data_IF_426007125283
#
_entry.id   IF_426007125283
#
_cell.length_a   1.000
_cell.length_b   1.000
_cell.length_c   1.000
_cell.angle_alpha   90.00
_cell.angle_beta   90.00
_cell.angle_gamma   90.00
#
_symmetry.space_group_name_H-M   'P 1'
#
loop_
_entity.id
_entity.type
_entity.pdbx_description
1 polymer ?
#
# COMPACT_ATOMS: atom_id res chain seq x y z
N UNK A 1 -19.02 5.13 -37.13
CA UNK A 1 -18.50 6.31 -36.29
C UNK A 1 -17.64 5.70 -34.67
N UNK A 2 -16.59 6.16 -34.75
CA UNK A 2 -15.72 5.42 -33.06
C UNK A 2 -16.67 5.92 -32.26
N UNK A 3 -17.05 4.90 -31.48
CA UNK A 3 -17.73 5.71 -30.03
C UNK A 3 -16.67 6.32 -29.16
N UNK A 4 -17.31 7.70 -29.44
CA UNK A 4 -16.20 8.24 -28.33
C UNK A 4 -16.01 7.79 -27.06
N UNK A 5 -14.49 7.56 -26.58
CA UNK A 5 -14.43 6.83 -25.50
C UNK A 5 -14.90 7.61 -24.27
N UNK A 6 -15.22 6.63 -23.57
CA UNK A 6 -16.18 7.12 -22.18
C UNK A 6 -14.91 7.94 -21.42
N UNK A 7 -15.37 8.98 -20.85
CA UNK A 7 -14.62 9.68 -19.45
C UNK A 7 -13.99 8.09 -18.82
N UNK A 8 -12.67 8.22 -18.19
CA UNK A 8 -11.95 7.09 -17.39
C UNK A 8 -12.94 7.21 -16.26
N UNK A 9 -13.72 7.86 -15.72
CA UNK A 9 -14.61 7.88 -14.52
C UNK A 9 -15.47 7.11 -14.90
N UNK A 10 -16.34 7.32 -16.31
CA UNK A 10 -17.30 6.50 -16.75
C UNK A 10 -17.20 5.04 -16.38
N UNK A 11 -15.98 4.73 -16.51
CA UNK A 11 -15.67 3.05 -17.36
C UNK A 11 -14.90 2.67 -15.93
N UNK A 12 -14.77 3.84 -14.94
CA UNK A 12 -14.46 2.95 -14.03
C UNK A 12 -15.83 3.22 -12.81
N UNK A 13 -16.38 4.22 -13.09
CA UNK A 13 -18.47 3.78 -12.28
C UNK A 13 -19.18 2.41 -13.06
N UNK A 14 -18.87 1.86 -14.47
CA UNK A 14 -19.42 1.02 -14.83
C UNK A 14 -18.51 -0.10 -14.07
N UNK A 15 -17.47 -0.58 -14.15
CA UNK A 15 -16.84 -1.29 -13.58
C UNK A 15 -16.98 -1.43 -12.06
N UNK A 16 -17.27 -0.49 -11.33
CA UNK A 16 -17.74 -0.47 -9.80
C UNK A 16 -18.90 -1.60 -9.40
N UNK A 17 -20.06 -0.91 -10.61
CA UNK A 17 -21.02 -1.71 -10.74
C UNK A 17 -21.58 -3.13 -11.13
N UNK A 18 -20.56 -2.93 -12.28
CA UNK A 18 -20.90 -4.31 -13.18
C UNK A 18 -20.07 -5.63 -12.82
N UNK A 19 -18.80 -5.06 -12.67
CA UNK A 19 -17.46 -6.22 -12.48
C UNK A 19 -17.61 -6.52 -10.29
N UNK A 20 -17.01 -5.31 -10.05
CA UNK A 20 -16.97 -5.28 -8.43
C UNK A 20 -17.71 -5.54 -7.58
N UNK A 21 -18.99 -4.66 -7.91
CA UNK A 21 -19.89 -5.01 -7.10
C UNK A 21 -20.77 -6.80 -6.89
N UNK A 22 -20.86 -7.41 -8.06
CA UNK A 22 -21.28 -8.68 -7.74
C UNK A 22 -19.80 -9.29 -7.04
N UNK A 23 -18.52 -9.23 -7.42
CA UNK A 23 -17.95 -9.94 -6.61
C UNK A 23 -17.83 -9.79 -5.14
N UNK A 24 -18.08 -8.62 -4.50
CA UNK A 24 -17.98 -7.92 -3.65
C UNK A 24 -19.22 -8.48 -2.49
N UNK A 25 -20.40 -8.64 -3.30
CA UNK A 25 -21.75 -9.73 -3.42
C UNK A 25 -21.75 -10.87 -2.75
N UNK A 26 -20.93 -11.36 -3.56
CA UNK A 26 -20.52 -12.78 -3.17
C UNK A 26 -19.24 -13.20 -2.29
N UNK A 27 -18.69 -12.20 -1.51
CA UNK A 27 -18.01 -12.20 -0.31
C UNK A 27 -18.33 -11.90 0.67
N UNK A 28 -19.83 -11.36 0.67
CA UNK A 28 -20.37 -10.99 1.82
C UNK A 28 -20.86 -9.46 2.17
N UNK A 29 -19.70 -8.96 1.13
CA UNK A 29 -20.36 -7.11 1.62
C UNK A 29 -21.41 -6.84 1.12
N UNK A 30 -22.24 -6.18 2.48
CA UNK A 30 -23.12 -5.32 2.22
C UNK A 30 -23.48 -4.04 0.89
N UNK A 31 -24.64 -4.04 0.54
CA UNK A 31 -24.74 -2.64 0.16
C UNK A 31 -24.33 -1.52 0.04
N UNK A 32 -24.57 -1.62 1.91
CA UNK A 32 -23.96 -0.24 2.45
C UNK A 32 -22.90 -0.04 2.75
N UNK A 33 -22.18 -1.20 3.08
CA UNK A 33 -20.78 -0.81 2.86
C UNK A 33 -20.01 -0.09 1.72
N UNK A 34 -20.30 -1.41 1.36
CA UNK A 34 -19.90 -1.11 -0.15
C UNK A 34 -20.04 0.01 -1.19
N UNK A 35 -21.61 0.94 -1.01
CA UNK A 35 -21.64 2.37 -1.21
C UNK A 35 -20.64 3.38 -0.36
N UNK A 36 -20.82 2.80 0.94
CA UNK A 36 -19.54 3.70 1.57
C UNK A 36 -18.76 3.99 1.90
N UNK A 37 -18.00 2.78 1.19
CA UNK A 37 -16.21 2.42 0.64
C UNK A 37 -16.17 3.70 -0.54
N UNK A 38 -17.09 3.57 -1.22
CA UNK A 38 -16.74 3.89 -2.86
C UNK A 38 -17.28 5.27 -3.24
N UNK A 39 -18.14 6.11 -2.19
CA UNK A 39 -18.55 6.89 -2.06
C UNK A 39 -17.64 8.72 -2.65
N UNK A 40 -17.47 9.31 -3.26
CA UNK A 40 -16.22 10.30 -3.49
C UNK A 40 -15.45 9.76 -4.13
N UNK A 41 -14.68 8.33 -4.50
CA UNK A 41 -13.65 7.78 -4.72
C UNK A 41 -13.62 8.14 -6.50
N UNK A 42 -12.23 8.52 -7.13
CA UNK A 42 -12.09 8.76 -8.20
C UNK A 42 -10.90 7.73 -8.87
N UNK A 43 -10.91 7.50 -9.73
CA UNK A 43 -9.56 6.97 -10.52
C UNK A 43 -8.43 7.88 -9.99
N UNK A 44 -7.21 7.27 -9.55
CA UNK A 44 -6.12 8.47 -9.27
C UNK A 44 -5.03 8.03 -10.51
N UNK A 45 -5.22 8.94 -11.25
CA UNK A 45 -4.03 9.33 -12.65
C UNK A 45 -2.84 9.42 -13.06
N UNK A 46 -2.38 10.01 -11.46
CA UNK A 46 -1.15 10.26 -11.25
C UNK A 46 -0.43 9.70 -10.91
N UNK A 47 -0.20 8.01 -10.87
CA UNK A 47 0.39 6.80 -10.41
C UNK A 47 1.56 6.78 -11.40
N UNK A 48 2.73 6.73 -11.03
CA UNK A 48 4.34 6.68 -11.68
C UNK A 48 4.19 5.57 -12.56
N UNK A 49 3.48 4.65 -12.78
CA UNK A 49 3.21 3.02 -13.67
C UNK A 49 1.62 2.96 -13.99
N UNK A 50 0.71 3.82 -13.43
CA UNK A 50 -0.14 3.99 -14.87
C UNK A 50 -0.62 3.89 -15.66
N UNK A 51 -0.74 2.73 -16.59
CA UNK A 51 -0.86 2.73 -18.05
C UNK A 51 -2.63 2.74 -17.70
N UNK A 52 -2.82 4.08 -19.04
CA UNK A 52 -4.07 4.71 -19.18
C UNK A 52 -4.86 3.40 -20.14
N UNK A 53 -6.06 3.35 -20.60
CA UNK A 53 -6.79 2.79 -21.84
C UNK A 53 -6.16 3.31 -22.52
N UNK A 54 -6.04 2.66 -23.72
CA UNK A 54 -5.11 3.49 -25.24
C UNK A 54 -3.76 3.48 -25.14
N UNK A 55 -3.41 3.79 -24.09
CA UNK A 55 -1.62 3.96 -23.63
C UNK A 55 -1.07 2.25 -24.07
N UNK A 56 0.42 2.77 -24.81
CA UNK A 56 0.88 1.30 -24.71
C UNK A 56 1.94 1.84 -23.53
N UNK A 57 2.12 0.38 -22.42
CA UNK A 57 3.30 0.41 -21.46
C UNK A 57 4.47 0.83 -22.01
N UNK A 58 4.93 2.03 -21.13
CA UNK A 58 6.52 2.67 -20.88
C UNK A 58 7.93 1.95 -20.17
N UNK A 59 8.38 1.79 -20.91
CA UNK A 59 9.64 0.37 -19.55
C UNK A 59 10.00 1.91 -19.06
N UNK A 60 9.68 1.88 -17.44
CA UNK A 60 10.65 2.97 -16.99
C UNK A 60 11.97 3.29 -17.46
N UNK A 61 12.53 4.42 -17.95
CA UNK A 61 14.37 4.67 -18.68
C UNK A 61 15.25 4.53 -17.38
N UNK A 62 14.63 5.23 -15.96
CA UNK A 62 15.51 4.85 -14.77
C UNK A 62 15.15 3.71 -13.92
N UNK A 63 15.52 2.98 -13.84
CA UNK A 63 15.39 1.31 -12.91
C UNK A 63 15.25 1.82 -11.30
N UNK A 64 14.23 2.13 -10.62
CA UNK A 64 13.89 2.78 -9.78
C UNK A 64 14.18 1.61 -8.27
N UNK A 65 14.01 0.33 -8.72
CA UNK A 65 14.08 -0.40 -8.14
C UNK A 65 14.94 -0.73 -7.41
N UNK A 66 14.51 -0.56 -5.74
CA UNK A 66 16.53 -0.68 -5.22
C UNK A 66 17.30 -2.20 -5.32
N UNK A 67 15.91 -2.99 -5.36
CA UNK A 67 16.64 -4.81 -5.92
C UNK A 67 18.09 -4.61 -6.79
N UNK A 68 17.94 -3.38 -7.57
CA UNK A 68 19.17 -3.02 -8.56
C UNK A 68 20.04 -2.32 -8.41
N UNK A 69 20.04 -1.71 -7.10
CA UNK A 69 20.96 -0.60 -6.19
C UNK A 69 22.24 -1.18 -5.39
N UNK A 70 22.72 -0.49 -5.58
CA UNK A 70 24.33 -0.69 -4.39
C UNK A 70 23.79 -0.95 -3.25
N UNK A 71 24.00 -2.28 -2.23
CA UNK A 71 23.79 -2.74 -0.54
C UNK A 71 23.82 -1.22 0.06
N UNK A 72 25.15 -0.80 -0.10
CA UNK A 72 25.13 0.87 0.84
C UNK A 72 23.92 1.63 1.14
N UNK A 73 23.28 1.96 -0.04
CA UNK A 73 22.04 3.07 0.06
C UNK A 73 21.38 2.34 1.21
N UNK A 74 21.38 0.73 1.67
CA UNK A 74 20.49 0.69 2.43
C UNK A 74 20.89 0.62 4.00
N UNK A 75 22.07 0.93 4.13
CA UNK A 75 22.56 0.84 5.24
C UNK A 75 23.09 1.93 5.27
N UNK A 76 22.92 3.09 4.82
CA UNK A 76 23.12 4.39 4.98
C UNK A 76 22.61 4.78 6.49
N UNK A 77 24.11 5.57 7.28
CA UNK A 77 23.73 5.61 8.88
C UNK A 77 23.12 6.55 8.88
N UNK A 78 22.64 7.61 8.45
CA UNK A 78 20.72 8.43 8.52
C UNK A 78 20.03 7.66 8.40
N UNK A 79 19.28 6.63 7.67
CA UNK A 79 18.06 5.47 7.30
C UNK A 79 18.12 4.28 8.78
N UNK A 80 19.51 4.38 9.01
CA UNK A 80 19.58 3.28 10.03
C UNK A 80 19.68 4.61 11.98
N UNK A 81 20.02 5.43 11.59
CA UNK A 81 19.59 6.11 12.93
C UNK A 81 18.29 6.56 12.90
N UNK A 82 17.55 6.86 11.75
CA UNK A 82 16.28 7.34 11.84
C UNK A 82 15.03 6.59 12.35
N UNK A 83 15.79 5.03 11.58
CA UNK A 83 14.72 3.83 12.09
C UNK A 83 14.93 3.33 13.31
N UNK A 84 16.23 3.23 13.90
CA UNK A 84 16.09 3.22 15.38
C UNK A 84 16.13 4.31 16.65
N UNK A 85 15.90 5.59 16.43
CA UNK A 85 15.39 6.47 16.67
C UNK A 85 13.86 6.34 17.27
N UNK A 86 13.18 6.15 16.07
CA UNK A 86 11.53 5.52 16.28
C UNK A 86 11.39 4.79 16.82
N UNK A 87 12.76 3.43 16.80
CA UNK A 87 12.31 2.06 17.41
C UNK A 87 12.19 2.43 18.77
N UNK A 88 13.28 3.15 19.44
CA UNK A 88 13.35 3.16 20.74
C UNK A 88 12.24 3.95 21.34
N UNK A 89 11.50 5.15 20.74
CA UNK A 89 10.37 5.23 21.13
C UNK A 89 9.13 4.90 21.28
N UNK A 90 8.86 3.99 20.20
CA UNK A 90 7.90 3.01 19.97
C UNK A 90 8.19 1.79 21.23
N UNK A 91 9.69 1.89 21.34
CA UNK A 91 9.51 0.18 22.73
C UNK A 91 9.63 0.90 23.99
N UNK A 92 9.75 2.17 24.47
CA UNK A 92 9.28 2.67 25.91
C UNK A 92 7.54 2.63 25.55
N UNK A 93 7.00 3.53 24.54
CA UNK A 93 5.45 3.40 24.28
C UNK A 93 5.33 2.45 24.74
N UNK A 94 5.25 1.06 24.39
CA UNK A 94 4.90 -0.18 24.39
C UNK A 94 5.36 -1.20 24.71
N UNK A 95 6.22 -0.98 25.52
CA UNK A 95 7.27 -2.15 26.65
C UNK A 95 6.00 -3.41 26.83
N UNK A 96 4.82 -3.14 27.71
CA UNK A 96 4.48 -4.09 28.13
C UNK A 96 3.71 -4.84 26.84
N UNK A 97 2.97 -4.41 25.94
CA UNK A 97 2.27 -4.82 24.84
C UNK A 97 3.23 -5.78 23.93
N UNK A 98 4.43 -5.34 24.02
CA UNK A 98 5.86 -6.22 23.51
C UNK A 98 6.16 -7.31 24.16
N UNK A 99 6.18 -7.09 25.41
CA UNK A 99 6.45 -8.17 26.73
C UNK A 99 5.07 -9.17 25.98
N UNK A 100 3.94 -8.82 26.21
CA UNK A 100 2.72 -9.71 26.16
C UNK A 100 2.95 -10.74 25.28
N UNK A 101 2.70 -9.70 23.96
CA UNK A 101 3.16 -10.45 22.37
C UNK A 101 4.43 -11.74 22.47
N UNK A 102 5.26 -11.08 23.09
CA UNK A 102 6.67 -11.98 23.06
C UNK A 102 6.35 -13.44 24.28
N UNK A 103 5.56 -13.13 24.95
CA UNK A 103 5.59 -14.19 26.35
C UNK A 103 4.24 -15.34 24.97
N UNK A 104 3.54 -14.77 24.08
CA UNK A 104 2.75 -14.87 23.79
C UNK A 104 3.19 -16.00 22.36
N UNK A 105 4.02 -15.70 21.06
CA UNK A 105 4.25 -16.05 20.02
C UNK A 105 5.44 -16.31 20.08
N UNK A 106 6.55 -15.98 21.04
CA UNK A 106 7.78 -16.52 21.32
C UNK A 106 8.73 -15.77 20.37
N UNK A 107 8.47 -14.26 19.48
CA UNK A 107 9.14 -13.08 19.14
C UNK A 107 9.45 -12.25 20.02
N UNK A 108 10.93 -12.29 19.90
CA UNK A 108 11.41 -10.91 20.73
C UNK A 108 10.95 -9.91 20.02
N UNK A 109 10.81 -8.53 21.27
CA UNK A 109 10.01 -7.66 21.14
C UNK A 109 10.80 -6.81 19.95
N UNK A 110 12.39 -6.80 19.99
CA UNK A 110 13.27 -5.95 19.01
C UNK A 110 12.83 -6.34 17.97
N UNK A 111 12.80 -7.45 17.13
CA UNK A 111 12.03 -7.85 15.82
C UNK A 111 11.06 -7.29 15.57
N UNK A 112 10.15 -7.49 16.14
CA UNK A 112 8.78 -6.84 16.33
C UNK A 112 9.01 -5.05 15.24
N UNK A 113 9.50 -4.77 16.70
CA UNK A 113 9.95 -3.36 16.52
C UNK A 113 10.63 -3.22 15.31
N UNK A 114 11.59 -3.83 14.47
CA UNK A 114 12.74 -3.23 13.32
C UNK A 114 11.52 -3.69 12.34
N UNK A 115 10.63 -4.92 11.99
CA UNK A 115 9.87 -4.73 10.83
C UNK A 115 9.01 -3.68 10.95
N UNK A 116 7.84 -3.03 12.31
CA UNK A 116 7.46 -1.77 12.35
C UNK A 116 7.70 -0.44 11.88
N UNK A 117 9.15 -0.52 12.04
CA UNK A 117 9.94 0.67 11.42
C UNK A 117 11.02 0.53 10.47
N UNK A 118 10.27 -0.82 10.01
CA UNK A 118 10.49 -0.44 8.28
C UNK A 118 9.59 -0.34 7.52
N UNK A 119 8.38 -0.71 8.25
CA UNK A 119 7.30 -0.52 7.25
C UNK A 119 6.48 0.24 7.24
N UNK A 120 6.66 1.12 8.56
CA UNK A 120 5.66 2.63 8.96
C UNK A 120 6.85 3.77 9.36
N UNK A 121 8.04 3.67 9.73
CA UNK A 121 9.25 4.25 10.21
C UNK A 121 8.79 5.70 10.17
#
# INVERSE_FOLDING_TARGET
>A
TPASAAKIDDQFRAWLGNDLWPEAKAKGISKKTFDAAFDGVKPNLKLPDLVKPGERATTPQKQHQAEFGSPNAYFAEKIVRTVTAGGRTREAANASTLAAIEKRYGVPGEVLLAIWGRESG
#
